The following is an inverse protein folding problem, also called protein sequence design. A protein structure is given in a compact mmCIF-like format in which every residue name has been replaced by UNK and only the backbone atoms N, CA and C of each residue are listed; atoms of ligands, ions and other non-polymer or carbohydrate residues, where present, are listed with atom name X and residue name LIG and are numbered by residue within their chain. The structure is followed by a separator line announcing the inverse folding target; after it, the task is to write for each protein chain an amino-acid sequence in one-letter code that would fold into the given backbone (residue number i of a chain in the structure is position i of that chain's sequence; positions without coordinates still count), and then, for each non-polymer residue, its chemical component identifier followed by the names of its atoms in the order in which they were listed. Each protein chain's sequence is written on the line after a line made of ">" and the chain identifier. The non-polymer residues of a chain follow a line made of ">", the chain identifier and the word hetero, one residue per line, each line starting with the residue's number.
data_IF_847174874544
#
_entry.id   IF_847174874544
#
_cell.length_a   1.000
_cell.length_b   1.000
_cell.length_c   1.000
_cell.angle_alpha   90.00
_cell.angle_beta   90.00
_cell.angle_gamma   90.00
#
_symmetry.space_group_name_H-M   'P 1'
#
loop_
_entity.id
_entity.type
_entity.pdbx_description
1 polymer ?
#
# COMPACT_ATOMS: atom_id res chain seq x y z
N UNK A 1 49.67 63.13 16.89
CA UNK A 1 48.44 63.43 16.04
C UNK A 1 48.28 62.72 14.88
N UNK A 2 49.32 63.35 13.61
CA UNK A 2 49.23 62.71 12.58
C UNK A 2 48.96 61.26 12.59
N UNK A 3 49.70 60.59 13.07
CA UNK A 3 49.98 59.05 12.94
C UNK A 3 48.91 58.34 13.65
N UNK A 4 48.12 58.91 15.13
CA UNK A 4 46.88 58.27 15.46
C UNK A 4 45.41 58.75 14.25
N UNK A 5 45.78 59.59 13.16
CA UNK A 5 44.33 59.58 12.26
C UNK A 5 44.96 58.72 11.12
N UNK A 6 46.15 58.61 10.33
CA UNK A 6 46.26 57.66 9.82
C UNK A 6 46.20 56.06 10.10
N UNK A 7 46.39 55.39 11.39
CA UNK A 7 46.22 54.50 11.82
C UNK A 7 44.36 54.07 12.03
N UNK A 8 43.61 55.07 12.51
CA UNK A 8 42.45 55.20 11.88
C UNK A 8 41.62 55.21 11.02
N UNK A 9 42.06 56.26 9.84
CA UNK A 9 42.08 55.94 8.58
C UNK A 9 42.05 54.57 7.57
N UNK A 10 43.34 53.84 7.98
CA UNK A 10 43.68 52.71 7.71
C UNK A 10 43.14 51.47 8.28
N UNK A 11 42.20 51.62 9.74
CA UNK A 11 41.25 50.67 10.30
C UNK A 11 40.17 50.64 9.93
N UNK A 12 39.29 52.21 9.23
CA UNK A 12 38.24 51.97 8.38
C UNK A 12 38.54 51.27 7.20
N UNK A 13 39.27 51.78 6.54
CA UNK A 13 39.50 51.44 5.27
C UNK A 13 39.43 49.48 5.35
N UNK A 14 39.83 49.26 6.49
CA UNK A 14 39.88 47.53 6.57
C UNK A 14 38.77 46.91 6.39
N UNK A 15 37.63 47.65 7.41
CA UNK A 15 36.94 47.12 7.74
C UNK A 15 35.99 47.18 6.82
N UNK A 16 35.68 48.81 6.12
CA UNK A 16 34.88 48.98 4.68
C UNK A 16 35.00 47.68 3.41
N UNK A 17 36.58 47.13 3.21
CA UNK A 17 37.16 46.11 2.58
C UNK A 17 36.12 45.33 2.68
N UNK A 18 36.18 44.62 4.48
CA UNK A 18 35.99 43.41 5.14
C UNK A 18 34.04 43.27 4.49
N UNK A 19 33.59 44.84 5.02
CA UNK A 19 32.15 44.68 4.84
C UNK A 19 31.46 44.08 3.35
N UNK A 20 32.32 44.31 2.37
CA UNK A 20 32.33 44.47 1.12
C UNK A 20 32.43 42.76 0.23
N UNK A 21 33.44 42.77 1.56
CA UNK A 21 33.92 40.88 1.03
C UNK A 21 32.53 40.16 1.06
N UNK A 22 32.20 40.17 2.91
CA UNK A 22 31.04 39.81 3.37
C UNK A 22 29.70 40.14 2.54
N UNK A 23 29.47 41.38 1.85
CA UNK A 23 28.13 41.29 1.08
C UNK A 23 28.24 40.95 -0.06
N UNK A 24 29.52 40.98 -0.81
CA UNK A 24 29.44 39.87 -2.08
C UNK A 24 29.24 38.56 -2.11
N UNK A 25 29.82 37.86 -0.65
CA UNK A 25 29.45 36.53 -0.30
C UNK A 25 28.13 36.25 -0.09
N UNK A 26 27.35 37.16 0.58
CA UNK A 26 25.90 36.85 0.63
C UNK A 26 24.90 37.18 -0.37
N UNK A 27 25.74 38.00 -1.38
CA UNK A 27 24.91 37.85 -2.68
C UNK A 27 25.25 36.72 -3.54
N UNK A 28 26.23 36.12 -3.51
CA UNK A 28 26.52 34.65 -4.46
C UNK A 28 25.95 33.58 -3.53
N UNK A 29 25.85 33.69 -2.34
CA UNK A 29 24.55 32.56 -1.60
C UNK A 29 23.10 32.67 -2.06
N UNK A 30 22.97 34.02 -2.25
CA UNK A 30 20.85 34.46 -2.72
C UNK A 30 21.30 33.99 -4.26
N UNK A 31 22.43 33.81 -4.92
CA UNK A 31 22.17 33.46 -6.10
C UNK A 31 22.23 32.14 -6.62
N UNK A 32 22.88 31.54 -5.75
CA UNK A 32 22.99 30.14 -5.69
C UNK A 32 21.31 29.36 -5.44
N UNK A 33 20.74 30.08 -4.14
CA UNK A 33 19.38 29.47 -3.14
C UNK A 33 18.80 29.95 -4.98
N UNK A 34 18.47 30.96 -5.28
CA UNK A 34 17.64 31.83 -6.53
C UNK A 34 17.55 30.31 -7.58
N UNK A 35 18.79 29.77 -8.17
CA UNK A 35 19.52 28.96 -8.78
C UNK A 35 18.51 27.53 -8.72
N UNK A 36 18.69 26.95 -7.78
CA UNK A 36 18.78 26.07 -7.32
C UNK A 36 17.06 25.54 -7.16
N UNK A 37 16.34 26.92 -6.87
CA UNK A 37 14.57 27.13 -6.83
C UNK A 37 14.67 27.16 -8.34
N UNK A 38 15.01 27.60 -9.32
CA UNK A 38 14.53 27.25 -10.73
C UNK A 38 14.66 26.71 -11.56
N UNK A 39 15.73 25.74 -11.26
CA UNK A 39 16.27 24.81 -12.30
C UNK A 39 16.31 23.16 -11.45
N UNK A 40 15.82 23.35 -9.92
CA UNK A 40 16.05 22.02 -9.62
C UNK A 40 16.45 21.35 -9.65
N UNK A 41 18.41 22.01 -9.29
CA UNK A 41 19.76 20.87 -9.47
C UNK A 41 20.24 21.07 -8.45
N UNK A 42 21.04 20.02 -8.62
CA UNK A 42 21.60 18.62 -7.59
C UNK A 42 23.17 20.09 -7.29
N UNK A 43 23.15 21.49 -7.23
CA UNK A 43 24.08 21.83 -7.05
C UNK A 43 23.82 22.05 -5.14
N UNK A 44 25.00 21.75 -4.56
CA UNK A 44 25.09 21.97 -3.52
C UNK A 44 25.61 23.73 -3.20
N UNK A 45 25.11 24.18 -2.18
CA UNK A 45 25.74 25.65 -1.50
C UNK A 45 26.63 25.80 -1.14
N UNK A 46 28.00 26.53 -2.63
CA UNK A 46 29.05 25.65 -1.87
C UNK A 46 29.48 27.87 -1.62
N UNK A 47 29.90 27.54 -0.20
CA UNK A 47 30.63 29.04 0.35
C UNK A 47 32.02 28.85 0.47
N UNK A 48 32.57 29.63 -0.34
CA UNK A 48 34.03 29.85 0.35
C UNK A 48 34.33 31.00 1.14
N UNK A 49 34.27 30.09 2.34
CA UNK A 49 34.51 31.14 3.46
C UNK A 49 35.54 30.43 4.48
N UNK A 50 36.51 30.82 4.83
CA UNK A 50 36.93 30.80 6.38
C UNK A 50 36.27 31.17 8.07
N UNK A 51 35.22 31.81 7.98
CA UNK A 51 34.19 32.46 8.25
C UNK A 51 33.44 31.42 9.55
N UNK A 52 33.65 30.41 10.53
CA UNK A 52 32.70 29.23 11.09
C UNK A 52 31.29 29.43 11.29
N UNK A 53 30.98 30.99 11.02
CA UNK A 53 29.52 31.06 11.52
C UNK A 53 28.74 30.95 10.05
N UNK A 54 29.54 31.23 8.83
CA UNK A 54 28.85 31.06 7.60
C UNK A 54 29.19 29.55 6.91
N UNK A 55 29.91 29.18 7.78
CA UNK A 55 30.01 27.49 6.70
C UNK A 55 28.78 26.72 7.92
N UNK A 56 28.63 27.12 9.06
CA UNK A 56 27.48 26.47 9.68
C UNK A 56 25.85 26.86 9.41
N UNK A 57 25.61 28.04 8.35
CA UNK A 57 24.59 28.57 7.98
C UNK A 57 24.66 28.18 6.57
N UNK A 58 25.74 27.63 5.60
CA UNK A 58 25.68 27.04 4.18
C UNK A 58 25.54 25.60 4.90
N UNK A 59 25.48 25.11 5.65
CA UNK A 59 25.21 23.66 6.19
C UNK A 59 23.83 23.47 6.52
N UNK A 60 23.55 24.16 7.52
CA UNK A 60 21.88 24.06 7.41
C UNK A 60 21.06 24.27 6.28
N UNK A 61 21.55 25.18 5.48
CA UNK A 61 20.89 25.44 4.38
C UNK A 61 20.39 24.02 3.33
N UNK A 62 21.96 23.24 3.22
CA UNK A 62 22.26 22.15 2.52
C UNK A 62 21.43 21.21 2.89
N UNK A 63 21.58 21.04 4.23
CA UNK A 63 20.73 19.95 4.99
C UNK A 63 19.26 20.02 4.97
N UNK A 64 18.56 21.65 4.96
CA UNK A 64 17.34 21.59 5.13
C UNK A 64 16.88 21.77 3.23
N UNK A 65 17.87 21.78 2.40
CA UNK A 65 17.36 22.00 0.61
C UNK A 65 17.40 20.04 0.44
N UNK A 66 17.95 19.72 0.78
CA UNK A 66 18.35 17.83 0.94
C UNK A 66 16.75 17.35 1.60
N UNK A 67 16.29 17.75 2.85
CA UNK A 67 15.15 17.31 3.31
C UNK A 67 14.60 17.60 2.57
N UNK A 68 14.14 18.73 2.19
CA UNK A 68 12.87 19.38 1.13
C UNK A 68 13.12 18.33 -0.37
N UNK A 69 14.03 18.28 -1.10
CA UNK A 69 14.23 17.43 -2.29
C UNK A 69 14.22 15.66 -1.69
N UNK A 70 14.02 15.47 -0.27
CA UNK A 70 13.56 14.01 -0.36
C UNK A 70 12.31 14.31 -0.22
N UNK A 71 11.44 15.25 0.93
CA UNK A 71 10.06 15.31 0.57
C UNK A 71 9.23 15.23 -0.94
N UNK A 72 10.11 16.20 -1.84
CA UNK A 72 9.46 16.26 -3.35
C UNK A 72 9.85 14.87 -4.02
N UNK A 73 10.60 14.19 -3.51
CA UNK A 73 10.91 12.99 -4.83
C UNK A 73 10.18 11.66 -3.81
N UNK A 74 9.17 11.84 -2.63
CA UNK A 74 8.63 10.88 -2.04
C UNK A 74 7.18 11.26 -2.67
N UNK A 75 7.05 12.64 -2.70
CA UNK A 75 5.31 13.36 -3.16
C UNK A 75 5.47 12.76 -4.58
N UNK A 76 6.48 13.00 -5.14
CA UNK A 76 6.58 12.80 -6.90
C UNK A 76 5.96 10.70 -7.11
N UNK A 77 6.59 10.62 -6.42
CA UNK A 77 6.58 8.87 -5.86
C UNK A 77 5.39 8.46 -5.97
N UNK A 78 4.87 9.14 -4.59
CA UNK A 78 3.30 8.99 -4.62
C UNK A 78 2.53 9.20 -5.39
N UNK A 79 2.08 11.14 -6.29
CA UNK A 79 1.63 11.14 -7.01
C UNK A 79 1.52 10.40 -8.20
N UNK A 80 2.79 9.69 -8.43
CA UNK A 80 2.84 8.74 -9.68
C UNK A 80 1.93 7.35 -9.61
N UNK A 81 2.34 7.11 -8.04
CA UNK A 81 1.38 5.49 -8.14
C UNK A 81 0.10 5.72 -7.82
N UNK A 82 -0.69 7.31 -7.28
CA UNK A 82 -2.14 7.42 -7.45
C UNK A 82 -2.26 7.00 -9.12
N UNK A 83 -1.11 7.97 -9.93
CA UNK A 83 -1.71 8.50 -11.44
C UNK A 83 -2.06 6.65 -11.85
N UNK A 84 -0.99 6.28 -11.53
CA UNK A 84 -1.23 4.56 -12.60
C UNK A 84 -1.74 3.44 -11.44
N UNK A 85 -2.81 3.81 -10.10
CA UNK A 85 -3.44 3.42 -9.83
C UNK A 85 -5.15 3.86 -10.28
N UNK A 86 -5.29 5.07 -10.69
CA UNK A 86 -6.33 5.24 -11.66
C UNK A 86 -6.27 5.37 -12.65
N UNK A 87 -5.39 4.71 -13.34
CA UNK A 87 -5.02 4.12 -14.93
C UNK A 87 -5.12 2.78 -14.96
N UNK A 88 -5.05 1.79 -14.25
CA UNK A 88 -5.23 0.35 -13.59
C UNK A 88 -6.92 0.74 -13.43
N UNK A 89 -6.99 1.64 -12.10
CA UNK A 89 -8.88 1.13 -11.86
C UNK A 89 -10.24 1.62 -13.23
N UNK A 90 -9.81 2.58 -14.24
CA UNK A 90 -10.46 2.78 -15.35
C UNK A 90 -10.50 1.90 -16.12
N UNK A 91 -9.21 0.95 -16.16
CA UNK A 91 -9.03 -0.05 -17.09
C UNK A 91 -9.98 -1.22 -16.89
N UNK A 92 -10.07 -1.80 -15.39
CA UNK A 92 -10.66 -3.02 -14.65
C UNK A 92 -12.51 -2.54 -14.60
N UNK A 93 -12.73 -0.70 -14.27
CA UNK A 93 -13.52 -0.76 -14.39
C UNK A 93 -14.46 -1.08 -16.03
N UNK A 94 -13.86 -0.56 -16.98
CA UNK A 94 -14.20 -0.39 -18.31
C UNK A 94 -14.38 -2.26 -18.72
N UNK A 95 -13.79 -2.89 -18.10
CA UNK A 95 -13.76 -4.19 -18.93
C UNK A 95 -15.26 -4.60 -18.57
N UNK A 96 -15.48 -4.88 -17.28
CA UNK A 96 -16.90 -5.74 -16.94
C UNK A 96 -17.72 -4.38 -17.36
N UNK A 97 -17.49 -3.70 -17.61
CA UNK A 97 -18.87 -2.34 -17.88
C UNK A 97 -18.91 -2.79 -19.51
N UNK A 98 -18.07 -3.08 -20.19
CA UNK A 98 -17.84 -3.10 -21.90
C UNK A 98 -18.62 -4.45 -21.63
N UNK A 99 -18.50 -5.59 -21.10
CA UNK A 99 -18.96 -6.85 -21.46
C UNK A 99 -20.43 -6.89 -21.01
N UNK A 100 -20.77 -6.11 -19.69
CA UNK A 100 -22.14 -5.90 -19.87
C UNK A 100 -22.80 -5.43 -20.63
N UNK A 101 -22.20 -4.29 -21.33
CA UNK A 101 -23.25 -3.33 -22.64
C UNK A 101 -23.14 -4.16 -23.33
N UNK A 102 -22.46 -5.65 -24.16
CA UNK A 102 -22.48 -6.08 -25.04
C UNK A 102 -23.38 -7.66 -24.59
N UNK A 103 -23.55 -7.95 -23.08
CA UNK A 103 -24.55 -8.81 -22.99
C UNK A 103 -25.76 -8.55 -22.76
N UNK A 104 -26.79 -6.88 -22.36
CA UNK A 104 -27.75 -6.45 -22.75
C UNK A 104 -28.15 -6.62 -24.20
N UNK A 105 -26.93 -6.31 -24.55
CA UNK A 105 -27.33 -6.31 -26.32
C UNK A 105 -27.70 -7.54 -26.95
N UNK A 106 -26.95 -8.67 -26.27
CA UNK A 106 -27.20 -10.33 -26.75
C UNK A 106 -28.76 -10.60 -26.01
N UNK A 107 -29.12 -9.97 -24.81
CA UNK A 107 -30.31 -10.33 -24.46
C UNK A 107 -31.18 -10.00 -24.74
N UNK A 108 -31.65 -8.90 -25.71
CA UNK A 108 -32.53 -8.38 -26.17
C UNK A 108 -32.70 -8.72 -27.76
N UNK A 109 -31.88 -9.93 -28.21
CA UNK A 109 -31.96 -10.53 -29.53
C UNK A 109 -31.83 -11.84 -29.11
N UNK A 110 -31.96 -12.45 -27.49
CA UNK A 110 -31.84 -13.77 -27.29
C UNK A 110 -33.50 -14.00 -27.63
N UNK A 111 -33.47 -15.69 -28.41
CA UNK A 111 -34.43 -16.32 -29.01
C UNK A 111 -35.33 -17.32 -27.73
N UNK A 112 -34.15 -17.88 -27.26
CA UNK A 112 -34.51 -18.64 -26.19
C UNK A 112 -34.54 -18.81 -24.55
N UNK A 113 -35.52 -18.86 -23.70
CA UNK A 113 -35.48 -18.69 -22.13
C UNK A 113 -34.18 -19.19 -21.56
N UNK A 114 -33.41 -19.92 -22.36
CA UNK A 114 -32.19 -20.59 -22.01
C UNK A 114 -31.01 -19.79 -21.97
N UNK A 115 -30.98 -18.69 -23.06
CA UNK A 115 -30.37 -17.72 -23.58
C UNK A 115 -30.65 -16.70 -22.75
N UNK A 116 -31.90 -16.43 -22.77
CA UNK A 116 -31.76 -15.27 -21.52
C UNK A 116 -31.77 -15.35 -20.04
N UNK A 117 -31.79 -16.87 -19.96
CA UNK A 117 -31.26 -17.12 -18.18
C UNK A 117 -29.48 -17.08 -18.26
N UNK A 118 -28.67 -17.26 -19.48
CA UNK A 118 -27.64 -17.51 -19.12
C UNK A 118 -27.06 -15.60 -18.92
N UNK A 119 -27.53 -15.00 -20.55
CA UNK A 119 -26.99 -13.66 -20.43
C UNK A 119 -27.28 -12.73 -19.19
N UNK A 120 -28.62 -12.91 -18.17
CA UNK A 120 -28.82 -12.21 -17.39
C UNK A 120 -28.08 -12.79 -15.81
N UNK A 121 -27.29 -13.91 -15.92
CA UNK A 121 -26.42 -14.65 -15.19
C UNK A 121 -25.19 -14.00 -15.44
N UNK A 122 -24.54 -13.55 -16.89
CA UNK A 122 -23.66 -13.15 -16.39
C UNK A 122 -23.59 -11.63 -16.28
N UNK A 123 -24.99 -10.51 -16.48
CA UNK A 123 -24.81 -9.61 -16.26
C UNK A 123 -24.61 -8.95 -14.79
N UNK A 124 -25.41 -10.20 -13.78
CA UNK A 124 -25.64 -10.49 -12.75
C UNK A 124 -24.08 -10.59 -12.14
N UNK A 125 -23.37 -11.41 -12.46
CA UNK A 125 -22.07 -11.54 -12.26
C UNK A 125 -20.93 -10.21 -12.43
N UNK A 126 -21.36 -9.59 -13.82
CA UNK A 126 -20.63 -8.53 -14.09
C UNK A 126 -20.75 -6.84 -12.96
N UNK A 127 -22.09 -6.51 -12.93
CA UNK A 127 -22.70 -6.00 -11.58
C UNK A 127 -21.86 -6.23 -10.59
N UNK A 128 -21.80 -7.30 -9.49
CA UNK A 128 -21.34 -7.81 -8.94
C UNK A 128 -19.82 -7.22 -8.57
N UNK A 129 -19.11 -8.28 -9.90
CA UNK A 129 -17.47 -7.95 -9.86
C UNK A 129 -17.62 -6.09 -9.84
N UNK A 130 -18.09 -4.94 -10.39
CA UNK A 130 -18.10 -3.74 -10.27
C UNK A 130 -18.49 -3.38 -9.06
N UNK A 131 -19.63 -4.06 -8.16
CA UNK A 131 -19.13 -3.48 -6.66
C UNK A 131 -18.18 -3.42 -5.85
N UNK A 132 -17.89 -5.25 -5.79
CA UNK A 132 -16.71 -5.01 -5.10
C UNK A 132 -15.50 -4.31 -5.22
N UNK A 133 -15.02 -3.68 -6.49
CA UNK A 133 -13.95 -3.07 -6.89
C UNK A 133 -14.30 -1.66 -6.39
N UNK A 134 -15.84 -1.19 -6.54
CA UNK A 134 -16.30 0.01 -6.22
C UNK A 134 -16.10 0.09 -4.36
N UNK A 135 -16.38 -1.35 -3.86
CA UNK A 135 -16.01 -1.26 -2.37
C UNK A 135 -14.81 -0.92 -1.65
N UNK A 136 -13.91 -1.55 -2.78
CA UNK A 136 -12.39 -1.93 -2.32
C UNK A 136 -12.06 -0.68 -2.85
N UNK A 137 -12.33 -0.08 -3.55
CA UNK A 137 -12.20 2.03 -4.06
C UNK A 137 -11.90 2.84 -2.69
N UNK A 138 -13.55 2.17 -2.22
CA UNK A 138 -14.24 2.79 -1.43
C UNK A 138 -13.49 2.98 0.33
N UNK A 139 -13.34 1.21 0.49
CA UNK A 139 -12.39 0.90 2.00
C UNK A 139 -11.36 1.63 1.65
N UNK A 140 -10.02 0.73 0.77
CA UNK A 140 -9.05 1.65 0.85
C UNK A 140 -9.12 3.05 1.21
N UNK A 141 -9.85 4.12 0.17
CA UNK A 141 -9.69 5.60 0.21
C UNK A 141 -10.34 6.09 1.56
N UNK A 142 -10.46 5.23 2.64
CA UNK A 142 -11.11 5.82 4.01
C UNK A 142 -9.98 5.38 5.07
N UNK A 143 -9.33 3.97 4.28
CA UNK A 143 -7.95 3.84 5.33
C UNK A 143 -6.94 4.55 5.21
N UNK A 144 -6.40 5.08 3.65
CA UNK A 144 -5.68 6.02 3.28
C UNK A 144 -5.81 7.54 3.75
N UNK A 145 -7.03 7.41 4.24
CA UNK A 145 -7.14 9.69 5.01
C UNK A 145 -7.28 9.45 6.72
N UNK A 146 -6.97 8.19 7.04
CA UNK A 146 -7.21 8.07 8.23
C UNK A 146 -8.44 8.10 8.98
N UNK A 147 -9.45 8.25 8.29
CA UNK A 147 -10.62 8.26 9.07
C UNK A 147 -11.26 6.69 9.46
N UNK A 148 -10.97 6.13 8.89
CA UNK A 148 -11.28 4.46 9.94
C UNK A 148 -10.11 4.26 10.89
N UNK A 149 -11.32 4.34 11.85
CA UNK A 149 -10.39 3.53 13.00
C UNK A 149 -11.39 2.51 13.11
N UNK A 150 -11.04 1.09 13.16
CA UNK A 150 -12.43 0.08 13.63
C UNK A 150 -12.35 -0.04 15.00
N UNK A 151 -13.57 -0.27 15.37
CA UNK A 151 -13.42 -0.24 17.38
C UNK A 151 -13.25 -1.70 17.41
N UNK A 152 -12.45 -1.79 18.11
CA UNK A 152 -11.90 -2.91 18.38
C UNK A 152 -12.46 -3.84 19.76
N UNK A 153 -12.70 -4.98 19.63
CA UNK A 153 -13.10 -5.54 20.88
C UNK A 153 -12.28 -7.44 21.01
N UNK A 154 -12.67 -7.53 21.54
CA UNK A 154 -12.19 -9.23 21.70
C UNK A 154 -13.13 -10.14 21.01
N UNK A 155 -12.57 -10.18 20.18
CA UNK A 155 -12.74 -11.75 19.18
C UNK A 155 -12.58 -12.86 18.96
N UNK A 156 -12.94 -14.40 18.79
CA UNK A 156 -12.79 -14.90 18.41
C UNK A 156 -11.93 -15.13 17.00
N UNK A 157 -10.71 -15.31 16.53
CA UNK A 157 -9.85 -15.23 15.38
C UNK A 157 -10.37 -16.72 15.32
N UNK A 158 -10.74 -17.94 15.61
CA UNK A 158 -10.84 -19.36 14.54
C UNK A 158 -12.49 -18.92 14.21
N UNK A 159 -13.37 -18.42 15.11
CA UNK A 159 -14.73 -18.41 14.68
C UNK A 159 -14.81 -17.62 13.61
N UNK A 160 -14.06 -16.46 13.48
CA UNK A 160 -14.41 -15.87 12.05
C UNK A 160 -13.31 -16.17 10.95
N UNK A 161 -12.59 -17.11 11.64
CA UNK A 161 -11.87 -18.24 10.46
C UNK A 161 -12.66 -19.02 9.91
N UNK A 162 -13.37 -19.96 11.07
CA UNK A 162 -14.31 -20.54 10.43
C UNK A 162 -15.09 -20.46 9.71
N UNK A 163 -16.29 -19.08 10.09
CA UNK A 163 -17.03 -18.77 9.56
C UNK A 163 -16.80 -18.03 7.74
N UNK A 164 -15.69 -17.90 7.86
CA UNK A 164 -15.35 -17.21 6.62
C UNK A 164 -15.05 -18.36 5.25
N UNK A 165 -13.88 -19.17 6.50
CA UNK A 165 -13.97 -20.60 5.13
C UNK A 165 -14.72 -20.77 4.61
N UNK A 166 -16.08 -21.33 5.50
CA UNK A 166 -17.00 -21.77 5.26
C UNK A 166 -18.20 -21.29 4.16
N UNK A 167 -18.05 -19.74 4.43
CA UNK A 167 -19.11 -19.50 3.48
C UNK A 167 -17.97 -19.32 1.91
N UNK A 168 -17.55 -19.27 1.68
CA UNK A 168 -16.70 -20.31 0.45
C UNK A 168 -16.67 -21.19 -0.08
N UNK A 169 -17.28 -22.53 0.71
CA UNK A 169 -17.48 -24.04 0.26
C UNK A 169 -18.23 -24.33 -0.74
N UNK A 170 -19.54 -23.77 -1.11
CA UNK A 170 -19.95 -23.80 -2.17
C UNK A 170 -18.97 -23.27 -3.65
N UNK A 171 -18.91 -22.01 -3.35
CA UNK A 171 -17.82 -21.76 -4.23
C UNK A 171 -16.64 -22.94 -4.99
N UNK A 172 -16.25 -22.78 -3.73
CA UNK A 172 -14.90 -23.79 -4.13
C UNK A 172 -15.49 -24.89 -4.84
N UNK A 173 -16.74 -25.84 -3.89
CA UNK A 173 -16.99 -27.23 -4.91
C UNK A 173 -17.81 -26.55 -6.38
N UNK A 174 -18.30 -25.44 -6.34
CA UNK A 174 -18.66 -25.57 -8.05
C UNK A 174 -17.17 -25.41 -9.38
N UNK A 175 -16.49 -24.60 -8.58
CA UNK A 175 -15.13 -24.16 -9.05
C UNK A 175 -14.18 -25.41 -9.73
N UNK A 176 -14.52 -26.30 -9.15
CA UNK A 176 -13.97 -27.59 -8.67
C UNK A 176 -11.98 -27.39 -7.90
N UNK A 177 -12.13 -26.71 -6.69
CA UNK A 177 -11.38 -26.53 -5.92
C UNK A 177 -11.31 -27.61 -4.74
N UNK A 178 -10.32 -28.05 -4.48
CA UNK A 178 -10.19 -28.96 -3.34
C UNK A 178 -9.51 -28.50 -1.94
N UNK A 179 -10.07 -27.67 -1.05
CA UNK A 179 -9.54 -26.81 -0.28
C UNK A 179 -9.04 -27.55 1.00
N UNK A 180 -7.87 -27.45 1.50
CA UNK A 180 -7.46 -28.34 2.70
C UNK A 180 -7.27 -27.29 3.80
N UNK A 181 -8.24 -27.80 4.56
CA UNK A 181 -8.24 -27.00 5.73
C UNK A 181 -7.92 -27.57 7.30
N UNK A 182 -7.23 -26.95 7.88
CA UNK A 182 -6.82 -27.36 9.32
C UNK A 182 -6.62 -26.33 10.46
N UNK A 183 -7.83 -26.26 10.99
CA UNK A 183 -8.26 -25.06 11.86
C UNK A 183 -8.10 -25.82 13.54
N UNK A 184 -7.37 -25.29 14.40
CA UNK A 184 -7.48 -25.25 15.67
C UNK A 184 -8.49 -25.73 16.08
N UNK A 185 -8.71 -26.57 17.01
CA UNK A 185 -9.95 -26.14 17.65
C UNK A 185 -9.77 -25.38 19.12
N UNK A 186 -8.71 -24.74 19.52
CA UNK A 186 -8.78 -23.57 20.47
C UNK A 186 -9.14 -22.29 20.43
N UNK A 187 -9.81 -22.01 21.33
CA UNK A 187 -10.24 -20.70 21.25
C UNK A 187 -8.93 -19.34 21.17
N UNK A 188 -8.58 -18.83 20.16
CA UNK A 188 -7.55 -17.81 19.86
C UNK A 188 -8.42 -16.31 20.16
N UNK A 189 -8.48 -15.52 21.41
CA UNK A 189 -9.11 -14.10 21.57
C UNK A 189 -8.34 -13.57 21.06
N UNK A 190 -8.26 -12.32 19.93
CA UNK A 190 -7.39 -11.26 19.54
C UNK A 190 -8.19 -9.99 19.95
N UNK A 191 -7.52 -8.99 19.93
CA UNK A 191 -8.22 -7.54 20.00
C UNK A 191 -8.20 -7.26 18.20
N UNK A 192 -9.38 -7.00 18.31
CA UNK A 192 -9.60 -6.90 16.55
C UNK A 192 -11.38 -6.27 16.61
N UNK A 193 -10.60 -6.06 15.31
CA UNK A 193 -12.66 -5.98 14.39
C UNK A 193 -13.37 -6.91 13.74
N UNK A 194 -14.14 -7.63 13.92
CA UNK A 194 -14.95 -9.10 13.15
C UNK A 194 -14.90 -8.83 11.89
N UNK A 195 -15.77 -7.86 11.12
CA UNK A 195 -16.06 -7.42 10.03
C UNK A 195 -14.00 -7.00 9.38
N UNK A 196 -13.53 -6.20 9.72
CA UNK A 196 -11.93 -6.37 9.40
C UNK A 196 -11.47 -7.60 9.25
N UNK A 197 -11.47 -8.23 10.09
CA UNK A 197 -10.79 -9.43 10.83
C UNK A 197 -11.11 -10.53 9.50
N UNK A 198 -12.71 -10.38 9.03
CA UNK A 198 -13.77 -11.25 7.99
C UNK A 198 -12.81 -11.01 6.58
N UNK A 199 -12.56 -9.19 6.48
CA UNK A 199 -12.33 -9.04 4.92
C UNK A 199 -11.02 -8.85 4.55
N UNK A 200 -10.25 -9.13 5.55
CA UNK A 200 -8.84 -9.52 5.30
C UNK A 200 -8.69 -11.02 4.71
N UNK A 201 -9.25 -12.20 5.51
CA UNK A 201 -9.29 -13.60 4.99
C UNK A 201 -9.99 -13.51 3.96
N UNK A 202 -11.17 -12.94 3.45
CA UNK A 202 -11.84 -12.76 2.23
C UNK A 202 -10.66 -12.49 1.32
N UNK A 203 -10.07 -11.14 1.28
CA UNK A 203 -9.27 -10.40 0.05
C UNK A 203 -7.94 -11.64 0.04
N UNK A 204 -7.39 -12.65 0.75
CA UNK A 204 -6.12 -13.61 0.21
C UNK A 204 -7.33 -14.55 -0.26
N UNK A 205 -7.85 -15.16 0.69
CA UNK A 205 -9.03 -16.61 0.00
C UNK A 205 -9.07 -15.87 -1.59
N UNK A 206 -10.12 -15.12 -1.94
CA UNK A 206 -10.14 -14.23 -3.05
C UNK A 206 -8.88 -14.61 -4.00
N UNK A 207 -7.83 -13.85 -3.43
CA UNK A 207 -6.55 -14.29 -4.05
C UNK A 207 -5.88 -15.28 -4.15
N UNK A 208 -5.93 -16.04 -3.49
CA UNK A 208 -5.73 -17.86 -3.58
C UNK A 208 -6.52 -18.34 -4.68
N UNK A 209 -7.98 -18.16 -4.90
CA UNK A 209 -9.12 -18.55 -6.10
C UNK A 209 -8.48 -17.97 -6.98
N UNK A 210 -8.25 -17.25 -7.36
CA UNK A 210 -8.11 -16.18 -9.04
C UNK A 210 -6.72 -16.65 -9.00
N UNK A 211 -5.78 -16.91 -8.27
CA UNK A 211 -4.16 -17.64 -8.90
C UNK A 211 -3.85 -18.89 -8.17
N UNK A 212 -4.45 -19.67 -7.38
CA UNK A 212 -4.07 -20.83 -7.14
C UNK A 212 -5.03 -21.77 -7.79
N UNK A 213 -4.11 -22.66 -8.73
CA UNK A 213 -4.79 -23.80 -9.55
C UNK A 213 -5.46 -24.87 -8.86
N UNK A 214 -7.04 -24.68 -8.20
CA UNK A 214 -8.22 -25.75 -7.88
C UNK A 214 -7.67 -26.55 -6.33
N UNK A 215 -6.57 -25.82 -5.72
CA UNK A 215 -6.12 -25.84 -4.31
C UNK A 215 -5.64 -25.14 -3.43
N UNK A 216 -6.42 -25.17 -2.37
CA UNK A 216 -6.34 -23.65 -1.41
C UNK A 216 -6.12 -24.52 -0.11
N UNK A 217 -4.88 -24.44 0.81
CA UNK A 217 -4.53 -24.32 1.87
C UNK A 217 -4.65 -23.46 3.06
N UNK A 218 -5.85 -23.66 4.01
CA UNK A 218 -5.75 -22.55 5.05
C UNK A 218 -6.00 -23.19 6.57
N UNK A 219 -4.58 -23.01 7.08
CA UNK A 219 -4.19 -22.95 8.50
C UNK A 219 -4.11 -22.22 9.10
N UNK A 220 -5.30 -22.36 10.69
CA UNK A 220 -4.88 -21.63 11.54
C UNK A 220 -4.36 -22.34 12.69
N UNK A 221 -3.64 -21.87 13.44
CA UNK A 221 -3.08 -22.26 15.14
C UNK A 221 -2.44 -21.25 15.66
N UNK A 222 -2.16 -21.65 17.12
CA UNK A 222 -1.55 -21.06 18.15
C UNK A 222 -0.05 -21.14 17.61
N UNK A 223 0.84 -19.86 17.31
CA UNK A 223 2.27 -19.96 16.89
C UNK A 223 3.47 -20.37 18.14
N UNK A 224 3.21 -19.18 19.19
CA UNK A 224 3.55 -19.21 20.64
C UNK A 224 2.03 -19.00 21.52
N UNK A 225 3.06 -18.85 22.55
CA UNK A 225 2.25 -18.73 23.62
C UNK A 225 1.20 -17.19 23.78
N UNK A 226 1.89 -16.71 22.92
CA UNK A 226 1.24 -14.90 22.64
C UNK A 226 1.10 -14.90 21.10
N UNK A 227 0.78 -15.23 20.37
CA UNK A 227 0.58 -14.96 18.61
C UNK A 227 -0.06 -16.37 18.53
N UNK A 228 -1.36 -15.92 18.02
CA UNK A 228 -2.09 -16.80 16.65
C UNK A 228 -1.25 -16.24 15.50
N UNK A 229 -1.40 -17.82 14.70
CA UNK A 229 -1.30 -17.34 13.25
C UNK A 229 -1.97 -18.14 12.34
N UNK A 230 -2.70 -16.98 11.06
CA UNK A 230 -3.19 -17.61 9.97
C UNK A 230 -2.22 -17.97 9.01
N UNK A 231 -2.90 -19.14 8.59
CA UNK A 231 -1.68 -19.08 7.02
C UNK A 231 -2.91 -19.32 5.70
N UNK A 232 -3.09 -18.98 4.74
CA UNK A 232 -3.94 -19.39 3.37
C UNK A 232 -2.21 -18.98 2.27
N UNK A 233 -2.43 -20.39 1.64
CA UNK A 233 -1.06 -20.55 0.28
C UNK A 233 -2.40 -21.16 -0.73
N UNK A 234 -1.91 -21.49 -1.93
CA UNK A 234 -2.26 -21.93 -2.76
C UNK A 234 -0.54 -21.81 -3.85
N UNK A 235 -1.06 -22.59 -4.79
CA UNK A 235 0.05 -22.93 -5.72
C UNK A 235 0.11 -22.19 -7.17
N UNK A 236 1.06 -21.65 -7.25
CA UNK A 236 1.26 -20.65 -8.73
C UNK A 236 1.90 -21.44 -10.23
N UNK A 237 1.80 -21.07 -11.30
CA UNK A 237 2.17 -21.43 -12.27
C UNK A 237 3.61 -20.54 -12.78
N UNK A 238 3.54 -18.97 -12.16
CA UNK A 238 5.12 -18.86 -13.06
C UNK A 238 5.52 -18.00 -11.67
N UNK A 239 6.28 -18.50 -10.63
CA UNK A 239 6.82 -18.19 -9.01
C UNK A 239 7.67 -16.70 -9.42
N UNK A 240 8.33 -17.29 -10.73
CA UNK A 240 9.72 -16.39 -10.75
C UNK A 240 9.25 -14.57 -11.39
N UNK A 241 7.95 -14.73 -11.78
CA UNK A 241 6.80 -13.31 -12.43
C UNK A 241 6.65 -12.60 -10.96
N UNK A 242 6.57 -13.50 -9.81
CA UNK A 242 5.81 -12.63 -8.54
C UNK A 242 6.98 -12.04 -7.67
N UNK A 243 7.31 -10.32 -7.79
CA UNK A 243 7.64 -9.97 -6.55
C UNK A 243 7.37 -9.98 -5.01
N UNK A 244 7.63 -10.95 -4.50
CA UNK A 244 7.19 -10.73 -2.98
C UNK A 244 7.54 -9.44 -2.36
N UNK A 245 8.09 -8.72 -2.48
CA UNK A 245 8.15 -7.63 -1.37
C UNK A 245 7.24 -6.62 -2.61
N UNK A 246 7.02 -6.70 -3.22
CA UNK A 246 5.72 -5.65 -3.62
C UNK A 246 4.76 -6.60 -3.58
N UNK A 247 4.15 -7.36 -3.48
CA UNK A 247 2.74 -8.16 -3.28
C UNK A 247 1.63 -7.01 -2.37
N UNK A 248 2.20 -6.53 -1.92
CA UNK A 248 1.45 -5.78 -0.44
C UNK A 248 1.22 -4.45 -1.28
N UNK A 249 1.65 -3.79 -2.20
CA UNK A 249 1.71 -2.48 -2.76
C UNK A 249 0.50 -3.00 -3.58
N UNK A 250 -0.31 -1.30 -3.19
CA UNK A 250 -1.03 -0.80 -3.78
C UNK A 250 -1.06 -1.28 -5.62
N UNK A 251 -2.51 -1.78 -5.89
CA UNK A 251 -2.43 -1.80 -7.81
C UNK A 251 -1.24 -3.13 -7.83
N UNK A 252 -0.83 -3.57 -7.24
CA UNK A 252 0.54 -4.64 -7.78
C UNK A 252 -0.28 -5.84 -8.35
N UNK A 253 -0.12 -6.31 -9.24
CA UNK A 253 -0.56 -7.24 -10.06
C UNK A 253 1.01 -7.79 -10.90
N UNK A 254 0.82 -8.92 -10.79
CA UNK A 254 2.08 -9.40 -11.61
C UNK A 254 1.86 -10.09 -13.02
N UNK A 255 2.98 -9.57 -14.26
CA UNK A 255 2.75 -8.87 -15.53
C UNK A 255 1.93 -9.59 -16.42
N UNK A 256 1.50 -10.89 -16.06
CA UNK A 256 0.96 -12.64 -16.75
C UNK A 256 -0.71 -11.87 -16.59
N UNK A 257 -0.79 -11.75 -14.87
CA UNK A 257 -1.90 -11.51 -14.66
C UNK A 257 -3.69 -10.52 -14.54
N UNK A 258 -2.77 -9.24 -15.29
CA UNK A 258 -3.64 -8.51 -15.59
C UNK A 258 -4.56 -8.52 -16.40
N UNK A 259 -5.02 -9.62 -17.09
CA UNK A 259 -5.78 -9.82 -17.71
C UNK A 259 -7.20 -10.56 -16.64
N UNK A 260 -7.00 -10.94 -15.60
CA UNK A 260 -7.94 -11.21 -14.49
C UNK A 260 -8.28 -10.10 -13.87
N UNK A 261 -9.28 -10.43 -13.54
CA UNK A 261 -10.32 -8.74 -13.06
C UNK A 261 -9.56 -8.66 -11.48
N UNK A 262 -8.86 -8.17 -11.06
CA UNK A 262 -8.25 -8.21 -10.12
C UNK A 262 -7.55 -6.56 -9.88
N UNK A 263 -8.30 -6.10 -8.69
CA UNK A 263 -7.63 -4.45 -8.28
C UNK A 263 -6.27 -4.35 -8.53
N UNK A 264 -5.44 -5.54 -7.90
CA UNK A 264 -4.53 -5.33 -6.99
C UNK A 264 -4.58 -4.58 -6.02
N UNK A 265 -5.53 -4.68 -4.98
CA UNK A 265 -6.02 -3.75 -3.86
C UNK A 265 -6.29 -4.75 -2.35
N UNK A 266 -6.85 -6.01 -2.71
CA UNK A 266 -7.10 -7.06 -2.33
C UNK A 266 -6.24 -7.13 -1.23
N UNK A 267 -4.29 -7.48 -1.39
CA UNK A 267 -3.67 -7.62 -0.39
C UNK A 267 -3.08 -6.61 0.40
N UNK A 268 -3.19 -5.48 -0.38
CA UNK A 268 -2.66 -3.66 0.42
C UNK A 268 -4.25 -3.72 1.38
N UNK A 269 -5.00 -3.82 1.31
CA UNK A 269 -6.25 -3.85 1.86
C UNK A 269 -6.00 -4.58 3.33
N UNK A 270 -6.06 -5.97 3.00
CA UNK A 270 -5.90 -6.87 4.16
C UNK A 270 -4.22 -6.46 4.76
N UNK A 271 -3.20 -6.34 4.29
CA UNK A 271 -2.09 -5.45 4.90
C UNK A 271 -2.66 -4.25 6.02
N UNK A 272 -3.31 -2.91 5.52
CA UNK A 272 -3.59 -2.00 6.11
C UNK A 272 -4.74 -2.71 7.71
N UNK A 273 -5.53 -3.09 7.26
CA UNK A 273 -6.20 -3.75 8.55
C UNK A 273 -5.87 -4.41 9.28
N UNK A 274 -4.45 -5.31 8.93
CA UNK A 274 -4.04 -6.34 9.71
C UNK A 274 -3.33 -5.19 10.42
N UNK A 275 -2.11 -4.32 10.57
CA UNK A 275 -1.71 -3.17 11.00
C UNK A 275 -2.09 -2.53 11.66
N UNK A 276 -3.70 -2.09 11.43
CA UNK A 276 -4.49 -1.35 12.59
C UNK A 276 -5.04 -2.21 13.82
N UNK A 277 -4.88 -3.41 13.77
CA UNK A 277 -5.14 -4.59 15.19
C UNK A 277 -3.75 -4.96 15.71
N UNK A 278 -2.49 -4.43 15.16
CA UNK A 278 -1.08 -4.22 15.66
C UNK A 278 -1.19 -6.06 15.39
N UNK A 279 -1.45 -6.78 14.00
CA UNK A 279 -1.47 -7.92 13.47
C UNK A 279 0.36 -7.28 12.76
N UNK A 280 0.67 -8.61 12.41
CA UNK A 280 1.64 -8.81 11.04
C UNK A 280 1.06 -9.55 10.06
N UNK A 281 1.40 -9.32 8.50
CA UNK A 281 1.46 -10.05 7.36
C UNK A 281 2.28 -9.62 6.72
N UNK A 282 2.98 -11.48 6.42
CA UNK A 282 4.02 -11.75 5.20
C UNK A 282 3.31 -12.39 4.02
N UNK A 283 4.00 -12.73 2.73
CA UNK A 283 4.07 -13.01 1.72
C UNK A 283 5.36 -14.03 1.75
N UNK A 284 5.68 -15.38 1.05
CA UNK A 284 6.42 -16.36 1.12
C UNK A 284 6.43 -16.94 -0.48
N UNK A 285 7.04 -17.06 -0.68
CA UNK A 285 7.17 -18.69 -2.01
C UNK A 285 7.67 -19.62 -1.67
N UNK A 286 7.52 -20.41 -1.52
CA UNK A 286 8.13 -22.41 -1.48
C UNK A 286 7.84 -23.10 -2.51
N UNK A 287 9.03 -23.13 -3.38
CA UNK A 287 8.83 -23.74 -4.98
C UNK A 287 7.49 -23.40 -5.98
N UNK A 288 6.86 -23.71 -5.99
CA UNK A 288 5.50 -23.17 -6.86
C UNK A 288 4.54 -22.71 -5.84
N UNK A 289 4.46 -22.69 -4.90
CA UNK A 289 3.32 -22.34 -3.67
C UNK A 289 3.64 -21.07 -2.95
N UNK A 290 2.68 -20.22 -2.99
CA UNK A 290 2.69 -18.86 -2.55
C UNK A 290 1.72 -19.14 -1.27
N UNK A 291 2.51 -17.96 -0.32
CA UNK A 291 1.41 -18.24 1.06
C UNK A 291 1.91 -16.83 1.45
N UNK A 292 0.36 -16.61 2.40
CA UNK A 292 0.36 -15.54 2.83
C UNK A 292 0.27 -15.53 4.13
N UNK A 293 0.50 -14.84 5.21
CA UNK A 293 0.97 -15.81 6.67
C UNK A 293 0.22 -14.09 7.11
N UNK A 294 -0.74 -14.25 8.32
CA UNK A 294 -1.27 -13.31 9.16
C UNK A 294 -0.78 -13.86 11.01
N UNK A 295 -0.20 -13.28 11.05
CA UNK A 295 -0.27 -13.08 13.04
C UNK A 295 -1.13 -11.96 13.55
N UNK A 296 -1.43 -12.10 14.73
CA UNK A 296 -2.24 -11.64 15.64
C UNK A 296 -1.52 -11.64 17.15
N UNK A 297 -1.36 -11.22 18.02
CA UNK A 297 -1.04 -10.85 19.43
C UNK A 297 -2.53 -11.42 20.13
N UNK A 298 -2.17 -12.65 20.65
CA UNK A 298 -3.48 -13.22 21.81
C UNK A 298 -3.70 -12.61 22.82
N UNK A 299 -4.79 -12.36 23.31
CA UNK A 299 -5.59 -11.70 24.70
C UNK A 299 -5.46 -12.39 25.68
N UNK A 300 -5.11 -12.64 26.97
CA UNK A 300 -5.10 -13.00 27.94
C UNK A 300 -6.91 -13.53 27.91
N UNK A 301 -7.31 -14.87 28.18
CA UNK A 301 -8.70 -14.68 28.77
C UNK A 301 -9.04 -14.50 30.26
N UNK A 302 -9.19 -12.84 30.23
CA UNK A 302 -10.09 -12.43 31.06
C UNK A 302 -9.90 -10.97 31.29
N UNK A 303 -11.07 -10.02 30.63
CA UNK A 303 -11.15 -8.84 31.23
C UNK A 303 -12.58 -9.30 32.07
N UNK A 304 -12.11 -9.32 33.34
CA UNK A 304 -13.25 -9.22 34.88
C UNK A 304 -14.81 -9.02 34.32
N UNK A 305 -15.83 -9.70 34.11
CA UNK A 305 -17.12 -9.66 34.27
C UNK A 305 -17.49 -10.12 35.74
#
# INVERSE_FOLDING_TARGET
>A
MIGIIIALAILVIAETIWLLVLWRQHLKICRQLQFVREQDSCLLVSVNVEHFGELKLAEEITRTLEDVRERKHELSEKEKLIADAYANLSHDIRTPLTSLDGYVQLLRDAATPEEQARYTAIIRERIETLKELLEDLFTFTKLNNGKYEPELEIISLRSVTAETVLSYYDVWKEAGVDPEIDLTEEVLPILGNELAVKRILQNITKNAMVHGHKSIFVTLRKRDERTAEVVIANPVEHPEEIEISRVFEQFYTAARYHQQASSGLGLAIAKEFTERMNGTIGASLDGNRFFVTITFPLQDKNPEV
#
